data_IF_733827144272
#
_entry.id   IF_733827144272
#
_cell.length_a   1.000
_cell.length_b   1.000
_cell.length_c   1.000
_cell.angle_alpha   90.00
_cell.angle_beta   90.00
_cell.angle_gamma   90.00
#
_symmetry.space_group_name_H-M   'P 1'
#
loop_
_entity.id
_entity.type
_entity.pdbx_description
1 polymer ?
#
# COMPACT_ATOMS: atom_id res chain seq x y z
N UNK A 1 11.23 -17.52 28.81
CA UNK A 1 12.53 -17.19 28.45
C UNK A 1 13.19 -15.89 28.91
N UNK A 2 14.56 -15.97 28.50
CA UNK A 2 15.02 -14.92 28.86
C UNK A 2 15.16 -13.85 28.26
N UNK A 3 14.37 -12.52 28.69
CA UNK A 3 14.56 -11.03 28.23
C UNK A 3 15.51 -10.74 27.69
N UNK A 4 15.37 -10.50 26.24
CA UNK A 4 16.56 -9.99 24.91
C UNK A 4 17.11 -9.00 25.68
N UNK A 5 18.23 -8.59 25.64
CA UNK A 5 19.01 -7.32 26.37
C UNK A 5 19.65 -6.65 25.19
N UNK A 6 19.73 -5.71 25.21
CA UNK A 6 20.43 -4.39 24.52
C UNK A 6 21.52 -3.80 24.79
N UNK A 7 22.64 -3.78 24.09
CA UNK A 7 23.43 -2.90 24.67
C UNK A 7 23.07 -1.09 24.09
N UNK A 8 23.08 -0.14 25.82
CA UNK A 8 23.10 1.29 25.00
C UNK A 8 24.69 1.39 24.53
N UNK A 9 24.53 2.76 23.43
CA UNK A 9 26.08 2.88 22.86
C UNK A 9 25.93 4.61 23.51
N UNK A 10 26.97 5.00 23.75
CA UNK A 10 26.97 6.61 23.91
C UNK A 10 27.82 7.47 22.07
N UNK A 11 27.52 8.66 22.51
CA UNK A 11 27.42 9.62 21.21
C UNK A 11 29.29 9.11 20.75
N UNK A 12 30.22 8.62 21.29
CA UNK A 12 31.53 8.57 21.24
C UNK A 12 31.32 6.42 20.44
N UNK A 13 30.14 6.33 20.33
CA UNK A 13 30.09 4.71 20.31
C UNK A 13 30.22 3.87 21.25
N UNK A 14 30.75 4.03 22.55
CA UNK A 14 30.82 3.04 23.28
C UNK A 14 29.88 2.38 24.09
N UNK A 15 29.83 1.53 24.64
CA UNK A 15 29.17 0.38 25.20
C UNK A 15 29.17 0.93 26.43
N UNK A 16 28.28 1.89 26.74
CA UNK A 16 28.00 2.24 28.15
C UNK A 16 27.02 0.92 28.98
N UNK A 17 25.95 0.85 28.69
CA UNK A 17 24.84 -0.09 29.77
C UNK A 17 24.25 -1.15 29.17
N UNK A 18 23.68 -2.26 29.50
CA UNK A 18 22.62 -2.90 29.18
C UNK A 18 21.05 -2.70 29.48
N UNK A 19 20.32 -2.81 28.34
CA UNK A 19 19.11 -2.48 28.69
C UNK A 19 18.38 -3.69 28.46
N UNK A 20 17.72 -3.85 29.53
CA UNK A 20 16.69 -4.91 29.21
C UNK A 20 15.09 -4.86 28.17
N UNK A 21 14.90 -5.15 26.85
CA UNK A 21 13.84 -5.43 26.87
C UNK A 21 12.42 -6.09 27.12
N UNK A 22 11.41 -5.70 27.04
CA UNK A 22 10.22 -6.36 27.88
C UNK A 22 10.32 -7.63 26.89
N UNK A 23 9.69 -8.90 27.30
CA UNK A 23 9.94 -10.46 26.78
C UNK A 23 8.44 -10.42 25.85
N UNK A 24 7.50 -9.96 26.60
CA UNK A 24 6.05 -9.66 25.92
C UNK A 24 5.80 -9.21 24.30
N UNK A 25 6.72 -8.35 24.53
CA UNK A 25 7.02 -7.71 22.73
C UNK A 25 8.01 -8.00 21.65
N UNK A 26 8.90 -8.33 22.76
CA UNK A 26 10.07 -8.85 21.81
C UNK A 26 10.64 -9.68 21.44
N UNK A 27 10.11 -11.12 22.59
CA UNK A 27 10.19 -12.44 22.19
C UNK A 27 8.89 -12.62 21.92
N UNK A 28 7.90 -12.48 21.40
CA UNK A 28 6.35 -12.79 20.53
C UNK A 28 6.70 -13.56 19.31
N UNK A 29 5.95 -14.65 19.24
CA UNK A 29 6.31 -15.25 17.92
C UNK A 29 5.91 -14.45 16.92
N UNK A 30 6.37 -14.74 15.58
CA UNK A 30 6.45 -13.87 14.91
C UNK A 30 5.85 -14.41 13.75
N UNK A 31 4.56 -14.01 13.29
CA UNK A 31 3.38 -14.40 12.58
C UNK A 31 3.67 -13.39 11.05
N UNK A 32 4.38 -14.07 10.08
CA UNK A 32 4.80 -13.71 9.14
C UNK A 32 3.86 -13.25 8.14
N UNK A 33 2.04 -13.79 8.22
CA UNK A 33 1.58 -13.17 7.06
C UNK A 33 0.67 -11.95 7.85
N UNK A 34 0.24 -11.88 9.02
CA UNK A 34 0.12 -10.52 10.16
C UNK A 34 1.29 -9.84 9.13
N UNK A 35 2.58 -9.59 9.74
CA UNK A 35 3.06 -9.09 9.15
C UNK A 35 3.40 -8.25 7.73
N UNK A 36 3.09 -9.43 6.77
CA UNK A 36 2.85 -8.98 5.51
C UNK A 36 1.47 -8.45 5.08
N UNK A 37 0.04 -9.10 5.68
CA UNK A 37 -0.85 -8.33 5.74
C UNK A 37 -0.83 -6.70 6.08
N UNK A 38 -0.20 -6.33 7.38
CA UNK A 38 0.24 -4.87 7.81
C UNK A 38 1.01 -4.42 7.10
N UNK A 39 1.87 -4.82 6.32
CA UNK A 39 2.79 -3.94 5.24
C UNK A 39 2.18 -3.66 3.90
N UNK A 40 1.08 -4.75 3.61
CA UNK A 40 0.40 -4.26 2.55
C UNK A 40 -0.52 -3.06 2.46
N UNK A 41 -0.91 -3.56 3.75
CA UNK A 41 -2.04 -2.31 4.19
C UNK A 41 -2.10 -0.90 3.85
N UNK A 42 -0.86 -0.71 4.99
CA UNK A 42 0.23 0.42 5.00
C UNK A 42 0.66 0.94 3.45
N UNK A 43 1.12 0.16 2.44
CA UNK A 43 1.74 0.81 1.64
C UNK A 43 0.54 0.80 0.52
N UNK A 44 -0.72 0.40 0.69
CA UNK A 44 -1.80 0.80 0.15
C UNK A 44 -2.50 1.76 0.12
N UNK A 45 -2.18 2.12 1.88
CA UNK A 45 -2.85 3.86 1.96
C UNK A 45 -1.99 4.49 1.72
N UNK A 46 -0.98 4.66 1.80
CA UNK A 46 0.31 5.65 0.66
C UNK A 46 0.45 5.96 -0.72
N UNK A 47 -0.80 4.73 -1.51
CA UNK A 47 -1.23 5.48 -2.58
C UNK A 47 -2.30 6.59 -2.78
N UNK A 48 -1.45 7.51 -3.65
CA UNK A 48 -2.21 9.00 -3.82
C UNK A 48 -3.54 8.60 -4.58
N UNK A 49 -4.13 7.63 -5.70
CA UNK A 49 -5.28 7.33 -6.44
C UNK A 49 -5.15 8.15 -7.18
N UNK A 50 -4.15 9.23 -7.98
CA UNK A 50 -4.73 10.27 -8.42
C UNK A 50 -4.98 10.18 -10.19
N UNK A 51 -5.23 9.11 -10.73
CA UNK A 51 -5.64 8.59 -11.75
C UNK A 51 -6.90 8.53 -12.45
N UNK A 52 -7.18 9.09 -13.76
CA UNK A 52 -8.57 9.13 -14.23
C UNK A 52 -8.12 8.97 -15.54
N UNK A 53 -9.57 8.68 -16.00
CA UNK A 53 -9.73 8.35 -17.33
C UNK A 53 -11.25 8.63 -18.12
N UNK A 54 -11.38 9.83 -19.33
CA UNK A 54 -12.76 10.31 -19.48
C UNK A 54 -13.41 9.01 -20.31
N UNK A 55 -14.85 8.43 -19.79
CA UNK A 55 -15.42 7.40 -20.39
C UNK A 55 -16.06 8.26 -21.33
N UNK A 56 -16.74 7.53 -21.99
CA UNK A 56 -17.85 7.90 -23.19
C UNK A 56 -18.29 9.06 -23.35
N UNK A 57 -18.65 9.30 -21.89
CA UNK A 57 -19.39 10.73 -21.54
C UNK A 57 -19.37 11.45 -21.08
N UNK A 58 -17.84 11.41 -20.74
CA UNK A 58 -16.55 12.64 -20.17
C UNK A 58 -16.49 13.02 -21.59
N UNK A 59 -16.12 12.63 -22.60
CA UNK A 59 -15.78 12.96 -24.09
C UNK A 59 -16.68 13.71 -24.58
N UNK A 60 -15.97 15.20 -24.92
CA UNK A 60 -16.86 16.22 -25.89
C UNK A 60 -17.17 15.42 -27.36
N UNK A 61 -18.66 15.73 -27.18
CA UNK A 61 -19.32 15.23 -28.17
C UNK A 61 -19.99 13.56 -28.48
N UNK A 62 -20.68 13.18 -29.80
CA UNK A 62 -20.77 11.79 -29.85
C UNK A 62 -22.39 10.89 -29.08
N UNK A 63 -23.08 12.18 -28.83
CA UNK A 63 -24.36 12.30 -28.36
C UNK A 63 -25.28 11.81 -30.09
N UNK A 64 -24.83 12.24 -30.69
CA UNK A 64 -25.63 11.99 -31.88
C UNK A 64 -25.73 10.52 -32.76
N UNK A 65 -27.00 10.60 -33.10
CA UNK A 65 -26.61 9.07 -33.66
C UNK A 65 -25.91 9.20 -35.31
N UNK A 66 -24.65 8.59 -35.78
CA UNK A 66 -24.12 9.20 -36.66
C UNK A 66 -24.62 8.96 -37.70
N UNK A 67 -25.59 7.95 -38.56
CA UNK A 67 -26.77 7.68 -39.34
C UNK A 67 -27.49 6.70 -39.15
N UNK A 68 -28.65 6.15 -39.84
CA UNK A 68 -29.54 5.35 -40.11
C UNK A 68 -29.53 4.27 -39.62
N UNK A 69 -30.33 3.40 -38.75
CA UNK A 69 -30.35 2.26 -38.25
C UNK A 69 -30.04 0.70 -39.74
N UNK A 70 -30.34 1.01 -40.39
CA UNK A 70 -30.47 0.21 -41.70
C UNK A 70 -30.21 1.08 -43.58
N UNK A 71 -30.07 0.52 -43.83
CA UNK A 71 -30.30 1.72 -45.53
C UNK A 71 -28.81 2.30 -45.85
N UNK A 72 -27.88 2.20 -45.48
CA UNK A 72 -26.81 3.46 -45.29
C UNK A 72 -25.42 2.37 -46.04
N UNK A 73 -25.03 0.56 -46.01
CA UNK A 73 -24.29 0.26 -46.08
C UNK A 73 -22.99 0.09 -45.50
N UNK A 74 -23.02 0.96 -44.23
CA UNK A 74 -21.70 0.48 -43.46
C UNK A 74 -22.35 0.03 -42.19
N UNK A 75 -21.46 -0.30 -41.26
CA UNK A 75 -21.48 -0.87 -39.99
C UNK A 75 -22.63 0.27 -39.21
N UNK A 76 -23.04 -0.90 -38.86
CA UNK A 76 -24.21 -0.15 -37.81
C UNK A 76 -23.35 0.34 -36.34
#
# INVERSE_FOLDING_TARGET
MAAPKAPLLDAAGKKSKDVTLEESIFAADVKLHLVHEAVRAELNERRAGTRGAKSRGMVSGGRTKPWRQKGTGRAR
#
